data_IF_889922293987
#
_entry.id   IF_889922293987
#
_cell.length_a   1.000
_cell.length_b   1.000
_cell.length_c   1.000
_cell.angle_alpha   90.00
_cell.angle_beta   90.00
_cell.angle_gamma   90.00
#
_symmetry.space_group_name_H-M   'P 1'
#
loop_
_entity.id
_entity.type
_entity.pdbx_description
1 polymer ?
#
# COMPACT_ATOMS: atom_id res chain seq x y z
N UNK A 1 35.35 26.81 -48.68
CA UNK A 1 35.43 25.99 -47.70
C UNK A 1 34.40 25.96 -47.02
N UNK A 2 34.16 24.87 -46.91
CA UNK A 2 33.10 24.11 -46.22
C UNK A 2 32.75 22.65 -45.52
N UNK A 3 33.03 22.91 -44.23
CA UNK A 3 33.47 21.88 -43.39
C UNK A 3 32.73 20.69 -42.75
N UNK A 4 32.78 19.60 -43.46
CA UNK A 4 31.65 18.19 -43.34
C UNK A 4 32.04 17.54 -42.06
N UNK A 5 30.70 18.32 -41.25
CA UNK A 5 30.80 17.51 -39.67
C UNK A 5 30.71 15.42 -40.32
N UNK A 6 31.20 15.16 -39.82
CA UNK A 6 31.31 13.32 -39.30
C UNK A 6 30.57 13.12 -38.38
N UNK A 7 29.21 12.93 -38.65
CA UNK A 7 28.23 11.85 -37.96
C UNK A 7 28.83 10.70 -37.74
N UNK A 8 29.30 10.58 -36.39
CA UNK A 8 29.67 8.82 -36.15
C UNK A 8 28.12 8.68 -35.63
N UNK A 9 27.63 7.78 -36.26
CA UNK A 9 26.65 6.77 -36.27
C UNK A 9 27.64 5.56 -35.51
N UNK A 10 27.24 5.33 -33.98
CA UNK A 10 27.83 4.21 -33.79
C UNK A 10 26.47 3.34 -33.68
N UNK A 11 26.47 2.51 -34.84
CA UNK A 11 25.83 0.99 -35.02
C UNK A 11 26.04 0.41 -34.04
N UNK A 12 25.18 0.06 -33.36
CA UNK A 12 25.06 -1.37 -32.51
C UNK A 12 24.87 -2.48 -33.00
N UNK A 13 25.97 -3.11 -33.35
CA UNK A 13 25.57 -4.50 -33.94
C UNK A 13 25.20 -5.64 -33.26
N UNK A 14 24.46 -5.63 -33.74
CA UNK A 14 23.18 -6.28 -32.24
C UNK A 14 23.61 -8.10 -33.12
N UNK A 15 23.90 -9.22 -32.50
CA UNK A 15 24.36 -10.13 -33.00
C UNK A 15 22.87 -11.43 -32.81
N UNK A 16 22.66 -11.99 -33.76
CA UNK A 16 21.40 -13.20 -33.22
C UNK A 16 22.01 -14.15 -33.84
N UNK A 17 22.22 -15.07 -31.85
CA UNK A 17 22.13 -16.74 -32.35
C UNK A 17 21.08 -17.55 -31.94
N UNK A 18 20.81 -18.57 -33.40
CA UNK A 18 19.86 -19.61 -32.78
C UNK A 18 20.18 -20.51 -32.92
N UNK A 19 19.92 -21.29 -31.35
CA UNK A 19 20.45 -22.13 -31.12
C UNK A 19 19.65 -23.62 -30.83
N UNK A 20 19.55 -24.32 -31.47
CA UNK A 20 18.80 -25.87 -31.54
C UNK A 20 19.32 -26.66 -30.83
N UNK A 21 18.41 -27.10 -29.94
CA UNK A 21 19.75 -28.51 -28.86
C UNK A 21 18.08 -29.31 -28.75
N UNK A 22 18.83 -30.54 -28.32
CA UNK A 22 17.87 -31.77 -28.48
C UNK A 22 18.84 -32.32 -27.06
N UNK A 23 19.57 -32.08 -26.21
CA UNK A 23 20.50 -32.91 -25.53
C UNK A 23 20.36 -31.88 -24.12
N UNK A 24 20.96 -32.36 -23.24
CA UNK A 24 21.29 -31.96 -21.47
C UNK A 24 21.45 -30.34 -21.58
N UNK A 25 21.33 -30.03 -20.46
CA UNK A 25 21.44 -28.09 -20.37
C UNK A 25 22.64 -27.74 -20.43
N UNK A 26 23.79 -28.76 -20.20
CA UNK A 26 25.55 -28.69 -19.85
C UNK A 26 26.07 -27.48 -21.39
N UNK A 27 25.41 -28.64 -22.17
CA UNK A 27 26.37 -28.39 -23.86
C UNK A 27 26.09 -27.21 -23.94
N UNK A 28 24.07 -27.06 -23.79
CA UNK A 28 23.86 -26.07 -24.67
C UNK A 28 24.67 -24.54 -24.04
N UNK A 29 24.86 -24.26 -22.64
CA UNK A 29 25.68 -23.47 -21.69
C UNK A 29 26.68 -22.83 -22.10
N UNK A 30 27.80 -23.95 -22.56
CA UNK A 30 29.24 -24.23 -23.04
C UNK A 30 29.00 -23.66 -24.57
N UNK A 31 28.60 -23.93 -25.46
CA UNK A 31 27.84 -22.94 -26.39
C UNK A 31 27.85 -22.02 -26.44
N UNK A 32 26.42 -21.29 -25.66
CA UNK A 32 26.46 -20.27 -25.22
C UNK A 32 27.81 -19.02 -24.87
N UNK A 33 28.19 -19.91 -23.67
CA UNK A 33 29.68 -19.26 -23.37
C UNK A 33 30.68 -18.89 -23.82
N UNK A 34 30.61 -20.06 -25.15
CA UNK A 34 31.74 -19.55 -26.10
C UNK A 34 31.25 -18.56 -26.94
N UNK A 35 30.17 -18.19 -27.10
CA UNK A 35 29.41 -17.60 -28.50
C UNK A 35 29.52 -15.82 -27.84
N UNK A 36 29.14 -16.21 -26.27
CA UNK A 36 29.59 -14.34 -25.83
C UNK A 36 30.87 -14.42 -26.01
N UNK A 37 31.88 -14.85 -25.54
CA UNK A 37 33.40 -14.62 -25.50
C UNK A 37 33.89 -14.10 -26.63
N UNK A 38 33.25 -14.77 -27.25
CA UNK A 38 33.64 -14.17 -28.99
C UNK A 38 33.20 -12.71 -29.53
N UNK A 39 31.76 -12.60 -29.28
CA UNK A 39 31.09 -11.16 -29.79
C UNK A 39 31.50 -10.37 -28.85
N UNK A 40 31.24 -8.84 -28.98
CA UNK A 40 32.33 -7.87 -28.90
C UNK A 40 31.13 -7.12 -28.67
N UNK A 41 29.98 -7.04 -28.80
CA UNK A 41 28.64 -6.30 -28.58
C UNK A 41 28.30 -6.43 -27.07
N UNK A 42 27.90 -5.09 -26.46
CA UNK A 42 27.56 -5.08 -25.51
C UNK A 42 25.98 -5.66 -25.29
N UNK A 43 25.14 -5.56 -25.68
CA UNK A 43 23.63 -6.47 -25.86
C UNK A 43 23.96 -8.15 -26.96
N UNK A 44 24.02 -9.06 -25.84
CA UNK A 44 24.07 -10.48 -26.12
C UNK A 44 22.69 -11.11 -26.28
N UNK A 45 22.12 -11.40 -27.63
CA UNK A 45 20.86 -12.00 -27.57
C UNK A 45 20.77 -13.68 -28.03
N UNK A 46 20.12 -14.41 -27.52
CA UNK A 46 20.03 -15.64 -27.64
C UNK A 46 18.51 -15.74 -27.77
N UNK A 47 18.19 -16.95 -28.29
CA UNK A 47 16.79 -17.25 -28.66
C UNK A 47 17.37 -18.84 -28.41
N UNK A 48 15.94 -19.25 -27.23
CA UNK A 48 16.33 -20.78 -27.15
C UNK A 48 14.75 -21.88 -27.68
N UNK A 49 14.47 -22.40 -28.13
CA UNK A 49 13.52 -23.09 -28.49
C UNK A 49 12.59 -23.64 -27.09
N UNK A 50 13.60 -23.81 -25.76
CA UNK A 50 12.78 -24.32 -25.01
C UNK A 50 13.25 -23.48 -23.79
N UNK A 51 12.37 -23.43 -22.44
CA UNK A 51 12.47 -22.88 -21.38
C UNK A 51 13.30 -23.37 -20.35
N UNK A 52 14.58 -23.82 -20.94
CA UNK A 52 15.51 -24.71 -19.90
C UNK A 52 16.42 -24.00 -18.75
N UNK A 53 16.44 -24.43 -17.85
CA UNK A 53 16.71 -23.53 -16.73
C UNK A 53 18.33 -23.54 -17.24
N UNK A 54 18.84 -22.16 -16.71
CA UNK A 54 20.60 -21.89 -16.70
C UNK A 54 21.40 -22.35 -15.29
N UNK A 55 22.22 -23.22 -15.66
CA UNK A 55 23.12 -23.45 -14.34
C UNK A 55 23.96 -22.55 -13.40
N UNK A 56 23.96 -22.51 -12.32
CA UNK A 56 24.77 -21.55 -11.39
C UNK A 56 26.16 -21.65 -11.98
N UNK A 57 26.33 -22.85 -12.50
CA UNK A 57 28.46 -22.71 -13.27
C UNK A 57 28.30 -22.03 -13.74
N UNK A 58 26.98 -21.78 -14.97
CA UNK A 58 26.86 -21.00 -16.43
C UNK A 58 26.91 -19.71 -16.22
N UNK A 59 26.07 -19.32 -14.89
CA UNK A 59 25.65 -17.73 -14.43
C UNK A 59 27.05 -17.08 -14.10
N UNK A 60 27.37 -18.18 -12.77
CA UNK A 60 29.22 -17.66 -12.28
C UNK A 60 29.88 -17.11 -13.70
N UNK A 61 30.03 -17.77 -14.71
CA UNK A 61 31.03 -17.41 -16.51
C UNK A 61 30.69 -16.27 -16.57
N UNK A 62 29.73 -16.19 -17.14
CA UNK A 62 28.86 -14.93 -17.55
C UNK A 62 29.17 -13.71 -17.20
N UNK A 63 29.35 -13.65 -15.87
CA UNK A 63 29.19 -12.45 -14.76
C UNK A 63 30.60 -11.49 -15.12
N UNK A 64 30.91 -12.35 -15.22
CA UNK A 64 32.52 -11.06 -15.94
C UNK A 64 32.95 -10.52 -17.29
N UNK A 65 31.49 -10.63 -17.89
CA UNK A 65 31.57 -10.18 -19.05
C UNK A 65 30.74 -9.08 -19.39
N UNK A 66 30.69 -8.86 -18.36
CA UNK A 66 29.56 -7.28 -18.35
C UNK A 66 28.37 -6.78 -19.25
N UNK A 67 27.72 -8.17 -20.07
CA UNK A 67 27.20 -7.76 -21.04
C UNK A 67 25.74 -7.91 -20.43
N UNK A 68 24.64 -7.22 -21.56
CA UNK A 68 23.19 -7.49 -21.12
C UNK A 68 23.03 -8.77 -21.90
N UNK A 69 22.34 -9.55 -21.26
CA UNK A 69 21.87 -10.97 -21.78
C UNK A 69 20.26 -10.64 -22.18
N UNK A 70 20.39 -11.25 -23.62
CA UNK A 70 18.45 -11.26 -23.55
C UNK A 70 18.20 -12.62 -24.35
N UNK A 71 17.39 -12.95 -23.53
CA UNK A 71 16.79 -14.61 -23.97
C UNK A 71 15.47 -14.68 -24.71
N UNK A 72 15.40 -15.18 -25.17
CA UNK A 72 14.07 -15.05 -26.09
C UNK A 72 13.26 -16.47 -25.79
N UNK A 73 12.49 -17.03 -25.62
CA UNK A 73 12.22 -18.37 -25.46
C UNK A 73 10.41 -18.28 -25.69
N UNK A 74 9.68 -19.47 -26.08
CA UNK A 74 8.02 -19.40 -26.04
C UNK A 74 7.23 -17.99 -25.99
N UNK A 75 8.30 -16.55 -27.11
CA UNK A 75 7.72 -15.50 -27.17
C UNK A 75 7.51 -15.00 -26.32
N UNK A 76 8.34 -14.91 -25.27
CA UNK A 76 8.75 -14.62 -23.86
C UNK A 76 10.49 -13.85 -23.86
N UNK A 77 10.48 -12.62 -23.81
CA UNK A 77 11.78 -12.13 -24.06
C UNK A 77 11.82 -11.52 -22.54
N UNK A 78 13.25 -12.02 -22.36
CA UNK A 78 14.02 -11.54 -20.85
C UNK A 78 15.74 -10.96 -21.01
N UNK A 79 15.53 -9.59 -19.98
CA UNK A 79 16.84 -9.26 -20.28
C UNK A 79 17.46 -9.23 -18.55
N UNK A 80 18.50 -9.63 -18.55
CA UNK A 80 19.27 -9.60 -17.26
C UNK A 80 20.89 -8.67 -17.58
N UNK A 81 21.14 -7.69 -16.68
CA UNK A 81 22.93 -7.34 -16.95
C UNK A 81 23.77 -8.12 -16.10
N UNK A 82 24.53 -8.60 -16.39
CA UNK A 82 25.44 -9.44 -16.28
C UNK A 82 26.64 -8.84 -15.14
N UNK A 83 26.38 -8.12 -15.39
CA UNK A 83 26.97 -7.03 -13.81
C UNK A 83 25.98 -7.22 -12.64
N UNK A 84 24.59 -7.53 -12.66
CA UNK A 84 24.15 -7.29 -11.71
C UNK A 84 24.54 -8.42 -10.48
N UNK A 85 24.87 -9.82 -11.18
CA UNK A 85 25.36 -10.69 -10.20
C UNK A 85 26.43 -10.30 -9.20
N UNK A 86 27.53 -8.98 -9.78
CA UNK A 86 28.34 -8.78 -8.82
C UNK A 86 28.01 -8.75 -7.02
N UNK A 87 29.26 -9.74 -6.13
CA UNK A 87 29.05 -9.33 -5.06
C UNK A 87 27.73 -10.01 -3.94
N UNK A 88 27.01 -10.55 -4.71
CA UNK A 88 25.79 -10.86 -4.01
C UNK A 88 25.79 -12.49 -3.89
N UNK A 89 24.89 -12.98 -2.57
CA UNK A 89 25.16 -14.55 -2.43
C UNK A 89 24.37 -15.65 -3.43
N UNK A 90 24.89 -16.62 -4.66
CA UNK A 90 24.74 -17.02 -5.88
C UNK A 90 24.31 -18.24 -5.22
N UNK A 91 24.15 -18.81 -4.35
CA UNK A 91 24.16 -19.90 -3.87
C UNK A 91 22.74 -20.88 -4.53
N UNK A 92 22.29 -20.47 -5.10
CA UNK A 92 20.85 -20.65 -5.14
C UNK A 92 19.81 -20.08 -6.60
N UNK A 93 20.72 -19.87 -7.70
CA UNK A 93 20.06 -19.40 -8.40
C UNK A 93 19.65 -20.59 -9.36
N UNK A 94 18.14 -20.94 -9.79
CA UNK A 94 17.56 -21.33 -10.74
C UNK A 94 16.18 -20.43 -11.39
N UNK A 95 16.51 -19.80 -12.20
CA UNK A 95 15.14 -19.50 -13.10
C UNK A 95 15.00 -20.20 -14.57
N UNK A 96 13.48 -20.29 -13.73
CA UNK A 96 12.72 -21.13 -14.64
C UNK A 96 11.09 -20.09 -14.67
N UNK A 97 11.94 -19.64 -15.95
CA UNK A 97 10.26 -19.08 -16.74
C UNK A 97 9.53 -19.69 -17.20
N UNK A 98 8.20 -19.60 -17.14
CA UNK A 98 6.99 -20.10 -17.81
C UNK A 98 5.92 -18.93 -18.50
N UNK A 99 5.72 -19.00 -19.85
CA UNK A 99 3.95 -18.37 -19.37
C UNK A 99 3.34 -19.21 -19.16
N UNK A 100 2.04 -18.58 -17.80
CA UNK A 100 1.19 -19.11 -17.48
C UNK A 100 -0.03 -20.01 -18.38
N UNK A 101 0.12 -21.12 -18.14
CA UNK A 101 -1.09 -22.14 -19.33
C UNK A 101 -2.57 -21.77 -19.43
N UNK A 102 -2.81 -21.67 -20.31
CA UNK A 102 -4.76 -21.31 -20.63
C UNK A 102 -5.71 -21.64 -19.49
N UNK A 103 -5.07 -22.59 -18.40
CA UNK A 103 -6.12 -22.84 -17.67
C UNK A 103 -5.74 -22.53 -16.08
N UNK A 104 -4.61 -21.84 -15.97
CA UNK A 104 -4.12 -20.89 -14.90
C UNK A 104 -4.70 -19.45 -15.30
N UNK A 105 -4.87 -18.79 -16.59
CA UNK A 105 -5.19 -17.49 -17.23
C UNK A 105 -6.53 -17.62 -16.84
N UNK A 106 -7.11 -18.68 -17.67
CA UNK A 106 -8.43 -18.89 -17.07
C UNK A 106 -8.96 -18.78 -16.00
N UNK A 107 -8.12 -19.60 -14.39
CA UNK A 107 -9.30 -19.63 -13.41
C UNK A 107 -8.39 -18.04 -12.76
N UNK A 108 -7.64 -17.74 -12.92
CA UNK A 108 -7.24 -15.97 -12.52
C UNK A 108 -8.23 -14.80 -13.25
N UNK A 109 -8.94 -15.42 -14.54
CA UNK A 109 -9.36 -14.34 -15.04
C UNK A 109 -10.89 -14.81 -14.39
N UNK A 110 -11.80 -16.28 -13.77
CA UNK A 110 -12.50 -16.18 -13.59
C UNK A 110 -12.60 -15.53 -12.17
N UNK A 111 -11.64 -15.46 -11.48
CA UNK A 111 -11.44 -15.28 -9.86
C UNK A 111 -11.47 -13.36 -9.88
N UNK A 112 -10.86 -12.88 -11.17
CA UNK A 112 -11.05 -11.01 -11.46
C UNK A 112 -12.44 -11.05 -11.92
N UNK A 113 -12.97 -11.68 -13.02
CA UNK A 113 -14.25 -11.49 -13.16
C UNK A 113 -15.43 -11.90 -12.30
N UNK A 114 -15.42 -13.12 -11.29
CA UNK A 114 -16.29 -13.13 -10.13
C UNK A 114 -16.75 -11.84 -9.37
N UNK A 115 -15.80 -10.38 -9.28
CA UNK A 115 -15.65 -9.75 -8.85
C UNK A 115 -15.88 -8.17 -9.06
N UNK A 116 -15.97 -8.45 -10.54
CA UNK A 116 -16.25 -7.54 -12.02
C UNK A 116 -17.40 -7.93 -12.81
N UNK A 117 -18.48 -7.35 -13.17
CA UNK A 117 -19.34 -7.43 -14.43
C UNK A 117 -18.88 -7.37 -15.57
N UNK A 118 -17.51 -8.02 -15.36
CA UNK A 118 -17.08 -7.61 -17.67
C UNK A 118 -16.29 -8.81 -17.50
N UNK A 119 -16.05 -9.73 -18.72
CA UNK A 119 -14.22 -10.69 -19.23
C UNK A 119 -13.40 -9.62 -19.47
N UNK A 120 -12.58 -10.26 -18.68
CA UNK A 120 -11.16 -9.87 -19.02
C UNK A 120 -9.66 -10.61 -19.28
N UNK A 121 -9.07 -10.40 -19.70
CA UNK A 121 -7.86 -11.38 -20.54
C UNK A 121 -6.83 -10.81 -19.44
N UNK A 122 -6.27 -12.32 -18.99
CA UNK A 122 -5.21 -11.76 -17.98
C UNK A 122 -3.75 -12.62 -18.73
N UNK A 123 -2.47 -12.00 -18.53
CA UNK A 123 -1.63 -12.32 -19.13
C UNK A 123 -0.71 -12.94 -17.98
N UNK A 124 0.23 -14.00 -18.04
CA UNK A 124 1.43 -13.79 -16.93
C UNK A 124 2.75 -14.70 -17.29
N UNK A 125 3.40 -14.59 -16.29
CA UNK A 125 4.66 -15.77 -16.19
C UNK A 125 5.14 -15.94 -15.08
N UNK A 126 4.88 -16.99 -14.61
CA UNK A 126 6.14 -17.55 -13.75
C UNK A 126 7.20 -17.98 -13.43
N UNK A 127 7.85 -17.06 -11.87
CA UNK A 127 8.97 -17.73 -12.17
C UNK A 127 9.01 -18.43 -11.03
N UNK A 128 9.91 -19.87 -11.17
CA UNK A 128 9.81 -20.95 -10.65
C UNK A 128 11.12 -21.00 -9.70
N UNK A 129 10.72 -21.29 -8.26
CA UNK A 129 12.13 -21.87 -6.95
C UNK A 129 12.40 -23.42 -7.74
N UNK A 130 13.85 -23.51 -8.17
CA UNK A 130 14.66 -25.04 -8.11
C UNK A 130 15.52 -25.08 -6.73
N UNK A 131 15.93 -24.05 -6.47
CA UNK A 131 16.52 -23.91 -4.79
C UNK A 131 17.04 -22.49 -4.16
N UNK A 132 16.34 -22.33 -3.64
CA UNK A 132 16.49 -20.37 -2.91
C UNK A 132 16.29 -18.96 -3.61
N UNK A 133 16.10 -17.92 -3.06
CA UNK A 133 15.64 -16.89 -3.65
C UNK A 133 16.37 -16.10 -4.53
N UNK A 134 15.19 -15.34 -5.43
CA UNK A 134 15.61 -14.33 -6.05
C UNK A 134 16.17 -13.29 -5.57
N UNK A 135 17.29 -12.32 -5.42
CA UNK A 135 17.88 -11.38 -5.54
C UNK A 135 17.96 -10.41 -6.33
N UNK A 136 17.13 -10.23 -7.39
CA UNK A 136 17.48 -9.80 -8.57
C UNK A 136 16.34 -9.27 -9.45
N UNK A 137 16.58 -7.87 -10.14
CA UNK A 137 15.35 -7.79 -10.79
C UNK A 137 15.44 -8.58 -12.35
N UNK A 138 14.58 -9.35 -12.62
CA UNK A 138 13.93 -10.04 -14.17
C UNK A 138 13.38 -8.91 -15.00
N UNK A 139 13.51 -8.61 -15.50
CA UNK A 139 12.66 -7.05 -16.73
C UNK A 139 12.23 -8.97 -17.59
N UNK A 140 10.99 -9.05 -17.52
CA UNK A 140 9.78 -9.34 -18.74
C UNK A 140 9.51 -8.76 -19.39
N UNK A 141 9.50 -8.97 -21.25
CA UNK A 141 8.80 -8.41 -21.68
C UNK A 141 7.26 -9.25 -22.18
N UNK A 142 5.95 -8.95 -21.85
CA UNK A 142 5.06 -9.67 -22.29
C UNK A 142 4.43 -9.37 -23.62
N UNK A 143 4.03 -9.92 -24.53
CA UNK A 143 3.07 -9.99 -25.58
C UNK A 143 1.79 -9.80 -25.29
N UNK A 144 0.67 -8.37 -24.85
CA UNK A 144 -0.41 -8.96 -24.81
C UNK A 144 -1.54 -8.61 -25.99
N UNK A 145 -2.65 -8.46 -25.92
CA UNK A 145 -3.70 -7.90 -26.32
C UNK A 145 -3.25 -6.64 -26.95
N UNK A 146 -3.44 -6.49 -28.28
CA UNK A 146 -3.58 -4.63 -28.66
C UNK A 146 -4.43 -3.43 -28.21
N UNK A 147 -5.50 -4.40 -27.67
CA UNK A 147 -6.44 -3.62 -27.47
C UNK A 147 -6.27 -2.67 -26.28
N UNK A 148 -5.14 -2.75 -25.42
CA UNK A 148 -4.17 -2.40 -24.42
C UNK A 148 -3.13 -1.50 -24.72
N UNK A 149 -2.75 -1.50 -26.21
CA UNK A 149 -1.89 -0.48 -26.51
C UNK A 149 -2.49 1.03 -25.93
N UNK A 150 -1.37 1.56 -25.40
CA UNK A 150 -1.02 2.92 -24.48
C UNK A 150 -1.97 3.27 -23.30
N UNK A 151 -2.50 1.89 -22.73
CA UNK A 151 -3.24 1.98 -21.68
C UNK A 151 -2.19 1.51 -20.75
N UNK A 152 -2.35 1.79 -19.18
CA UNK A 152 -1.93 1.15 -18.05
C UNK A 152 -2.68 0.03 -17.71
N UNK A 153 -1.84 -1.28 -17.23
CA UNK A 153 -2.12 -2.27 -16.79
C UNK A 153 -1.41 -2.87 -15.52
N UNK A 154 -2.52 -3.18 -14.15
CA UNK A 154 -1.37 -3.71 -13.36
C UNK A 154 -0.83 -4.65 -13.57
N UNK A 155 -0.11 -4.72 -12.64
CA UNK A 155 1.38 -5.98 -12.47
C UNK A 155 1.06 -6.62 -11.42
N UNK A 156 0.66 -7.63 -10.71
CA UNK A 156 0.24 -8.30 -9.70
C UNK A 156 1.54 -9.97 -9.98
N UNK A 157 1.91 -10.30 -8.64
CA UNK A 157 2.30 -11.15 -8.33
C UNK A 157 1.48 -12.26 -7.16
N UNK A 158 1.02 -13.60 -7.46
CA UNK A 158 1.04 -14.77 -6.50
C UNK A 158 1.65 -15.63 -5.98
N UNK A 159 1.84 -15.48 -4.60
CA UNK A 159 2.72 -16.26 -3.99
C UNK A 159 1.97 -17.50 -3.62
N UNK A 160 2.13 -18.90 -3.83
CA UNK A 160 1.79 -20.14 -3.75
C UNK A 160 1.76 -20.58 -2.05
N UNK A 161 2.72 -20.13 -1.47
CA UNK A 161 2.60 -20.59 0.07
C UNK A 161 1.88 -20.06 0.45
N UNK A 162 1.61 -18.57 0.58
CA UNK A 162 0.82 -17.45 1.22
C UNK A 162 -0.46 -17.40 0.95
N UNK A 163 -0.45 -17.89 -0.59
CA UNK A 163 -1.99 -17.94 -1.30
C UNK A 163 -2.37 -16.61 -1.47
N UNK A 164 -1.80 -15.63 -1.55
CA UNK A 164 -1.71 -14.01 -1.54
C UNK A 164 -1.39 -13.08 -2.89
N UNK A 165 -1.99 -12.51 -3.37
CA UNK A 165 -1.88 -11.61 -4.35
C UNK A 165 -1.44 -10.12 -3.95
N UNK A 166 0.34 -9.89 -4.48
CA UNK A 166 0.88 -8.59 -4.50
C UNK A 166 0.73 -7.84 -5.45
N UNK A 167 -0.14 -6.49 -5.56
CA UNK A 167 0.27 -5.64 -6.42
C UNK A 167 1.67 -5.20 -6.84
N UNK A 168 2.80 -5.57 -7.68
CA UNK A 168 3.53 -4.98 -8.02
C UNK A 168 4.06 -3.88 -8.38
N UNK A 169 3.43 -3.41 -9.70
CA UNK A 169 3.71 -2.38 -11.07
C UNK A 169 2.29 -1.48 -11.26
N UNK A 170 2.65 -1.18 -12.07
CA UNK A 170 1.80 -0.43 -13.03
C UNK A 170 2.67 -0.34 -13.95
N UNK A 171 2.02 -1.21 -15.33
CA UNK A 171 3.05 -0.65 -16.29
C UNK A 171 2.61 -0.39 -17.78
N UNK A 172 2.98 0.69 -18.41
CA UNK A 172 1.71 0.97 -19.85
C UNK A 172 2.32 -0.26 -20.75
N UNK A 173 1.23 -0.45 -21.24
CA UNK A 173 1.66 -0.83 -22.63
C UNK A 173 2.11 0.26 -23.94
N UNK A 174 3.22 -0.59 -24.39
CA UNK A 174 3.87 0.18 -25.29
C UNK A 174 2.38 -0.34 -26.91
N UNK A 175 3.05 0.56 -28.28
CA UNK A 175 2.32 0.67 -29.23
C UNK A 175 2.52 -1.04 -29.91
N UNK A 176 3.13 -1.39 -29.81
CA UNK A 176 3.60 -3.25 -30.25
C UNK A 176 2.88 -3.97 -29.32
N UNK A 177 2.12 -3.86 -28.43
CA UNK A 177 1.36 -4.50 -27.52
C UNK A 177 2.49 -5.12 -26.47
N UNK A 178 3.21 -4.64 -26.21
CA UNK A 178 4.22 -5.35 -24.94
C UNK A 178 3.91 -4.44 -23.70
N UNK A 179 4.43 -5.07 -22.52
CA UNK A 179 4.22 -4.87 -21.06
C UNK A 179 5.76 -5.35 -20.56
N UNK A 180 6.47 -4.42 -20.17
CA UNK A 180 7.77 -4.58 -19.38
C UNK A 180 7.21 -4.76 -18.30
N UNK A 181 7.62 -6.01 -17.28
CA UNK A 181 7.70 -5.83 -15.97
C UNK A 181 8.83 -6.24 -15.56
N UNK A 182 9.20 -5.44 -14.04
CA UNK A 182 10.17 -6.17 -13.18
C UNK A 182 10.05 -6.96 -12.05
N UNK A 183 10.37 -7.98 -11.99
CA UNK A 183 10.06 -9.32 -10.74
C UNK A 183 11.32 -9.53 -10.13
N UNK A 184 10.88 -9.18 -9.14
CA UNK A 184 12.04 -9.20 -7.80
C UNK A 184 12.20 -10.36 -6.94
N UNK A 185 11.09 -11.56 -7.18
CA UNK A 185 11.00 -12.29 -6.04
C UNK A 185 10.22 -13.32 -6.80
N UNK A 186 10.71 -14.87 -6.38
CA UNK A 186 9.50 -15.70 -6.60
C UNK A 186 7.98 -15.60 -6.79
N UNK A 187 7.63 -16.62 -7.75
CA UNK A 187 5.77 -16.06 -7.93
C UNK A 187 5.22 -16.30 -9.06
N UNK A 188 4.17 -16.52 -9.31
CA UNK A 188 3.28 -16.06 -10.44
C UNK A 188 2.58 -14.49 -10.84
N UNK A 189 3.55 -14.15 -11.87
CA UNK A 189 3.18 -12.89 -11.98
C UNK A 189 2.30 -12.47 -13.13
N UNK A 190 1.40 -11.58 -13.11
CA UNK A 190 0.27 -11.60 -13.99
C UNK A 190 0.04 -9.86 -14.38
N UNK A 191 -0.69 -9.71 -15.35
CA UNK A 191 -1.55 -8.35 -16.02
C UNK A 191 -2.84 -8.15 -16.10
N UNK A 192 -3.64 -7.59 -15.55
CA UNK A 192 -4.51 -7.31 -15.79
C UNK A 192 -5.38 -5.68 -16.03
N UNK A 193 -5.83 -5.12 -16.84
CA UNK A 193 -6.99 -3.48 -16.43
C UNK A 193 -7.37 -3.33 -15.30
N UNK A 194 -8.05 -4.39 -14.77
CA UNK A 194 -8.67 -4.49 -13.62
C UNK A 194 -7.65 -4.41 -12.38
N UNK A 195 -8.36 -4.03 -10.77
CA UNK A 195 -7.30 -4.29 -9.72
C UNK A 195 -7.36 -5.53 -9.42
N UNK A 196 -6.40 -6.09 -8.99
CA UNK A 196 -6.64 -7.90 -8.20
C UNK A 196 -8.13 -8.04 -7.75
N UNK A 197 -9.03 -9.12 -7.32
CA UNK A 197 -10.10 -9.65 -7.07
C UNK A 197 -9.95 -8.22 -5.69
N UNK A 198 -11.04 -7.86 -5.79
CA UNK A 198 -11.80 -6.78 -5.14
C UNK A 198 -12.29 -8.21 -3.29
N UNK A 199 -12.27 -7.35 -2.42
CA UNK A 199 -12.81 -8.30 -1.31
C UNK A 199 -14.29 -8.69 -1.50
N UNK A 200 -14.67 -10.20 -1.82
CA UNK A 200 -16.03 -10.23 -1.55
C UNK A 200 -16.30 -9.82 -0.37
N UNK A 201 -17.35 -9.80 -0.13
CA UNK A 201 -18.40 -8.76 0.25
C UNK A 201 -18.59 -10.18 2.09
N UNK A 202 -19.15 -11.43 1.12
CA UNK A 202 -19.06 -12.76 2.06
C UNK A 202 -18.03 -13.07 2.37
N UNK A 203 -16.88 -12.38 2.36
CA UNK A 203 -15.72 -12.81 3.21
C UNK A 203 -14.87 -11.61 4.48
N UNK A 204 -15.76 -10.41 4.19
CA UNK A 204 -15.59 -9.59 5.03
C UNK A 204 -15.93 -10.09 6.79
N UNK A 205 -15.09 -10.22 7.79
CA UNK A 205 -15.53 -10.69 9.13
C UNK A 205 -15.44 -9.74 10.09
N UNK A 206 -16.41 -9.25 11.09
CA UNK A 206 -16.21 -8.80 11.70
C UNK A 206 -15.03 -9.22 13.23
N UNK A 207 -13.99 -8.65 13.23
CA UNK A 207 -13.02 -8.96 14.66
C UNK A 207 -12.61 -8.44 15.39
N UNK A 208 -13.47 -7.02 15.55
CA UNK A 208 -13.38 -6.42 16.90
C UNK A 208 -15.15 -5.87 16.92
N UNK A 209 -15.38 -5.27 18.23
CA UNK A 209 -16.93 -4.40 18.26
C UNK A 209 -16.43 -4.16 19.49
N UNK A 210 -16.91 -3.09 19.54
CA UNK A 210 -17.27 -2.23 20.81
C UNK A 210 -19.11 -1.72 21.09
N UNK A 211 -19.62 -1.59 21.61
CA UNK A 211 -21.19 -0.96 21.40
C UNK A 211 -21.14 -0.38 22.52
N UNK A 212 -20.44 -0.32 23.88
CA UNK A 212 -20.53 1.32 24.80
C UNK A 212 -21.55 0.57 25.44
N UNK A 213 -22.17 -1.14 25.57
CA UNK A 213 -23.04 -1.86 26.23
C UNK A 213 -23.38 -1.36 27.77
N UNK A 214 -22.78 -1.23 28.75
CA UNK A 214 -21.76 -1.01 30.19
C UNK A 214 -21.96 0.34 30.66
N UNK A 215 -22.37 0.96 31.34
CA UNK A 215 -22.40 1.93 31.96
C UNK A 215 -21.30 2.16 33.21
N UNK A 216 -20.62 3.42 32.83
CA UNK A 216 -19.92 3.96 33.80
C UNK A 216 -18.39 3.96 32.99
N UNK A 217 -17.23 3.66 33.18
CA UNK A 217 -15.55 4.02 32.55
C UNK A 217 -16.11 2.92 31.19
N UNK A 218 -14.86 3.49 29.86
CA UNK A 218 -14.54 2.76 29.43
C UNK A 218 -14.05 1.71 29.72
N UNK A 219 -14.35 0.57 28.84
CA UNK A 219 -13.80 -0.56 29.14
C UNK A 219 -12.19 -0.86 29.04
N UNK A 220 -11.50 -1.36 30.52
CA UNK A 220 -10.26 -0.76 30.62
C UNK A 220 -9.71 -1.82 30.41
N UNK A 221 -10.26 -3.23 29.39
CA UNK A 221 -9.10 -4.28 28.86
C UNK A 221 -9.35 -3.64 27.32
N UNK A 222 -9.81 -2.57 26.71
CA UNK A 222 -9.63 -2.30 25.62
C UNK A 222 -9.61 -1.36 25.38
N UNK A 223 -9.50 -0.16 26.08
CA UNK A 223 -9.38 1.33 26.14
C UNK A 223 -7.77 1.28 27.04
N UNK A 224 -7.06 2.07 26.54
CA UNK A 224 -6.24 3.52 27.77
C UNK A 224 -6.61 4.99 27.78
N UNK A 225 -5.83 5.50 28.16
CA UNK A 225 -5.91 6.78 28.25
C UNK A 225 -4.53 7.45 28.57
N UNK A 226 -4.29 8.97 27.11
CA UNK A 226 -3.64 9.51 27.16
C UNK A 226 -3.39 10.53 28.66
N UNK A 227 -2.64 10.79 29.35
CA UNK A 227 -2.77 11.98 30.19
C UNK A 227 -2.00 12.96 30.05
N UNK A 228 -2.80 14.07 30.30
CA UNK A 228 -2.08 14.99 30.30
C UNK A 228 -2.10 16.58 29.56
N UNK A 229 -1.61 17.67 29.61
CA UNK A 229 -1.80 18.90 28.91
C UNK A 229 -0.53 19.63 28.18
N UNK A 230 0.31 19.06 28.07
CA UNK A 230 1.62 19.99 27.33
C UNK A 230 1.59 20.46 26.06
N UNK A 231 0.31 20.05 25.51
CA UNK A 231 -0.05 20.66 24.02
C UNK A 231 -0.15 20.13 23.13
N UNK A 232 0.36 18.46 23.00
CA UNK A 232 0.34 17.40 21.89
C UNK A 232 0.68 17.60 21.21
N UNK A 233 2.37 18.82 20.99
CA UNK A 233 3.14 18.72 19.59
C UNK A 233 2.53 20.04 18.31
N UNK A 234 0.91 20.11 19.42
CA UNK A 234 -0.22 21.40 18.09
C UNK A 234 -0.47 21.88 18.94
N UNK A 235 0.44 22.57 20.21
CA UNK A 235 -0.47 23.73 21.21
C UNK A 235 -1.75 23.75 21.86
N UNK A 236 -2.37 22.64 21.98
CA UNK A 236 -3.45 22.11 22.73
C UNK A 236 -3.69 22.40 23.81
N UNK A 237 -5.34 23.53 24.38
CA UNK A 237 -5.07 23.70 25.94
C UNK A 237 -6.11 23.24 26.89
N UNK A 238 -6.13 21.75 26.28
CA UNK A 238 -6.70 20.81 27.23
C UNK A 238 -5.94 20.11 28.20
N UNK A 239 -5.78 19.44 28.63
CA UNK A 239 -5.12 18.50 29.81
C UNK A 239 -6.45 17.40 29.45
N UNK A 240 -5.66 16.27 29.09
CA UNK A 240 -6.25 14.94 28.89
C UNK A 240 -6.27 14.17 30.13
N UNK A 241 -7.48 13.71 30.82
CA UNK A 241 -7.73 13.01 31.83
C UNK A 241 -8.81 11.36 31.47
N UNK A 242 -8.48 10.68 32.94
CA UNK A 242 -9.20 9.39 32.85
C UNK A 242 -10.30 9.87 33.76
N UNK A 243 -10.92 10.68 34.12
CA UNK A 243 -12.14 11.13 34.86
C UNK A 243 -13.29 10.41 34.25
N UNK A 244 -14.10 10.48 34.73
CA UNK A 244 -15.69 9.66 34.18
C UNK A 244 -16.28 11.21 33.37
N UNK A 245 -15.95 12.62 34.40
CA UNK A 245 -16.09 13.66 33.64
C UNK A 245 -16.07 13.97 32.44
N UNK A 246 -15.20 13.25 31.86
CA UNK A 246 -13.93 13.34 30.25
C UNK A 246 -14.65 12.57 29.56
N UNK A 247 -14.25 11.49 29.86
CA UNK A 247 -14.81 9.66 28.85
C UNK A 247 -15.89 9.11 30.40
N UNK A 248 -16.44 8.80 29.73
CA UNK A 248 -17.98 7.82 30.00
C UNK A 248 -18.44 7.04 29.29
N UNK A 249 -19.31 5.95 29.61
CA UNK A 249 -20.48 4.87 29.03
C UNK A 249 -21.44 5.41 29.49
N UNK A 250 -22.77 5.51 28.64
CA UNK A 250 -23.86 6.03 29.23
C UNK A 250 -24.68 5.73 28.32
N UNK A 251 -26.19 4.68 28.47
CA UNK A 251 -27.03 4.70 27.36
C UNK A 251 -26.57 4.05 25.77
N UNK A 252 -25.71 3.08 26.10
CA UNK A 252 -25.33 2.16 24.69
C UNK A 252 -24.04 3.66 23.92
N UNK A 253 -23.29 4.38 24.51
CA UNK A 253 -22.59 5.25 24.06
C UNK A 253 -21.09 5.77 25.05
N UNK A 254 -20.12 5.95 24.07
CA UNK A 254 -18.88 6.39 24.97
C UNK A 254 -19.47 8.22 24.70
N UNK A 255 -19.20 8.37 25.44
CA UNK A 255 -19.21 9.99 25.80
C UNK A 255 -17.82 10.91 26.08
N UNK A 256 -17.35 11.28 25.01
CA UNK A 256 -15.93 11.82 25.28
C UNK A 256 -16.42 13.30 25.33
N UNK A 257 -16.24 14.03 26.62
CA UNK A 257 -16.49 15.42 26.97
C UNK A 257 -15.57 16.31 27.12
N UNK A 258 -15.05 17.21 26.20
CA UNK A 258 -14.50 18.42 26.78
C UNK A 258 -15.16 19.41 27.24
N UNK A 259 -14.13 20.27 28.80
CA UNK A 259 -15.04 21.07 29.53
C UNK A 259 -14.41 22.49 30.20
N UNK A 260 -14.59 23.30 29.81
CA UNK A 260 -13.85 24.71 30.72
C UNK A 260 -13.91 24.12 32.28
N UNK A 261 -12.49 23.81 32.19
CA UNK A 261 -12.34 23.86 33.96
C UNK A 261 -11.01 23.60 34.35
N UNK A 262 -10.24 24.54 35.37
CA UNK A 262 -8.50 24.39 35.65
C UNK A 262 -8.53 23.00 36.02
N UNK A 263 -7.76 22.20 35.25
CA UNK A 263 -7.13 21.06 35.47
C UNK A 263 -5.40 20.86 35.53
N UNK A 264 -4.91 20.87 36.43
CA UNK A 264 -3.37 21.16 36.80
C UNK A 264 -2.80 22.64 35.98
N UNK A 265 -2.16 22.59 34.94
CA UNK A 265 -1.92 24.07 34.54
C UNK A 265 -3.10 24.43 33.73
N UNK A 266 -3.82 23.78 33.07
CA UNK A 266 -4.34 24.03 31.92
C UNK A 266 -6.26 24.29 32.17
N UNK A 267 -6.60 25.52 31.74
CA UNK A 267 -8.21 26.03 32.00
C UNK A 267 -9.22 25.07 30.65
N UNK A 268 -8.51 23.68 30.18
CA UNK A 268 -9.62 23.01 29.68
C UNK A 268 -8.99 21.47 30.17
N UNK A 269 -10.05 20.60 30.49
CA UNK A 269 -10.10 19.14 30.48
C UNK A 269 -10.96 18.43 29.01
N UNK A 270 -10.08 17.24 29.04
CA UNK A 270 -10.75 16.62 27.82
C UNK A 270 -10.37 14.95 28.04
N UNK A 271 -10.87 14.05 27.28
CA UNK A 271 -10.40 12.66 27.40
C UNK A 271 -9.73 12.72 25.51
N UNK A 272 -8.50 11.51 25.64
CA UNK A 272 -7.86 11.04 24.57
C UNK A 272 -8.13 9.45 25.07
N UNK A 273 -8.77 8.66 24.41
CA UNK A 273 -9.01 7.00 24.59
C UNK A 273 -7.62 6.30 23.42
N UNK A 274 -7.14 5.63 23.79
CA UNK A 274 -6.52 4.50 22.97
C UNK A 274 -6.95 2.80 23.09
N UNK A 275 -6.61 2.53 21.96
CA UNK A 275 -7.41 0.92 22.29
C UNK A 275 -6.10 -0.07 22.39
N UNK A 276 -6.64 -0.83 23.38
CA UNK A 276 -5.01 -2.11 23.77
C UNK A 276 -5.25 -2.89 22.39
N UNK A 277 -5.90 -3.17 21.51
CA UNK A 277 -5.91 -4.02 20.28
C UNK A 277 -4.94 -2.88 18.99
N UNK A 278 -4.44 -3.21 18.49
CA UNK A 278 -3.98 -3.20 17.25
C UNK A 278 -4.21 -4.07 16.17
N UNK A 279 -4.22 -3.35 14.60
CA UNK A 279 -4.81 -3.91 13.73
C UNK A 279 -3.43 -3.79 12.51
N UNK A 280 -3.40 -4.66 11.79
CA UNK A 280 -2.37 -4.26 10.60
C UNK A 280 -4.15 -4.49 9.41
N UNK A 281 -4.08 -3.28 8.70
CA UNK A 281 -5.22 -3.54 7.52
C UNK A 281 -6.39 -3.69 7.95
N UNK A 282 -7.91 -3.53 7.11
CA UNK A 282 -9.16 -3.87 7.85
C UNK A 282 -9.60 -2.62 7.27
N UNK A 283 -11.53 -3.02 7.60
CA UNK A 283 -12.01 -1.99 7.39
C UNK A 283 -12.95 -1.55 8.76
N UNK A 284 -12.88 0.28 9.13
CA UNK A 284 -13.02 0.48 10.26
C UNK A 284 -13.56 1.38 10.58
N UNK A 285 -14.90 0.97 11.24
CA UNK A 285 -16.53 1.93 11.14
C UNK A 285 -16.60 2.56 12.45
N UNK A 286 -16.52 3.98 12.98
CA UNK A 286 -16.70 4.31 13.90
C UNK A 286 -18.43 4.87 13.68
N UNK A 287 -19.23 4.95 14.19
CA UNK A 287 -20.32 5.34 14.51
C UNK A 287 -20.76 6.57 15.23
N UNK A 288 -20.15 8.13 15.06
CA UNK A 288 -20.22 9.25 15.68
C UNK A 288 -20.83 10.51 15.45
N UNK A 289 -21.38 10.91 16.98
CA UNK A 289 -22.08 12.57 16.67
C UNK A 289 -20.95 13.45 17.38
N UNK A 290 -20.43 14.71 16.82
CA UNK A 290 -19.57 15.41 17.18
C UNK A 290 -19.51 16.31 17.60
N UNK A 291 -19.05 17.34 18.23
CA UNK A 291 -19.15 18.43 18.76
C UNK A 291 -19.15 19.85 18.22
N UNK A 292 -19.92 20.82 18.57
CA UNK A 292 -19.87 21.85 17.78
C UNK A 292 -19.16 22.78 18.38
N UNK A 293 -18.87 24.58 17.78
CA UNK A 293 -18.69 25.41 18.19
C UNK A 293 -17.11 25.97 18.44
N UNK A 294 -16.60 26.64 18.01
CA UNK A 294 -14.87 26.99 18.08
C UNK A 294 -14.59 26.57 19.25
N UNK A 295 -13.18 26.48 18.38
CA UNK A 295 -12.30 25.96 19.49
C UNK A 295 -11.96 24.20 19.84
N UNK A 296 -13.49 23.73 19.67
CA UNK A 296 -13.45 22.32 19.55
C UNK A 296 -12.65 21.48 17.60
N UNK A 297 -11.72 20.40 18.60
CA UNK A 297 -11.10 19.57 17.68
C UNK A 297 -11.33 18.44 17.82
N UNK A 298 -12.63 17.82 17.58
CA UNK A 298 -12.68 15.98 17.73
C UNK A 298 -12.31 15.25 16.37
N UNK A 299 -11.57 14.20 16.64
CA UNK A 299 -10.48 13.32 16.01
C UNK A 299 -11.08 11.62 16.62
N UNK A 300 -10.89 11.12 15.01
CA UNK A 300 -10.87 9.54 14.85
C UNK A 300 -9.88 9.39 13.99
N UNK A 301 -8.92 8.76 14.76
CA UNK A 301 -7.07 8.07 13.95
C UNK A 301 -7.13 7.46 14.66
N UNK A 302 -5.52 7.02 13.56
CA UNK A 302 -4.97 5.95 14.17
C UNK A 302 -3.69 6.19 14.38
N UNK A 303 -2.42 5.56 14.87
CA UNK A 303 -1.22 5.56 15.11
C UNK A 303 -0.37 4.26 15.30
N UNK A 304 1.05 4.10 14.65
CA UNK A 304 1.65 3.32 14.67
C UNK A 304 2.01 3.01 16.31
N UNK A 305 2.00 1.21 16.11
CA UNK A 305 1.97 0.87 17.68
C UNK A 305 3.45 1.08 17.97
N UNK A 306 4.36 0.44 17.17
CA UNK A 306 5.41 -0.29 17.16
C UNK A 306 6.90 1.41 16.58
N UNK A 307 6.10 2.08 16.16
CA UNK A 307 6.95 3.30 15.75
C UNK A 307 8.41 2.84 14.74
N UNK A 308 7.77 1.66 14.17
CA UNK A 308 9.44 0.63 13.12
C UNK A 308 9.79 1.52 12.97
N UNK A 309 9.27 2.17 11.56
CA UNK A 309 10.49 3.39 10.82
C UNK A 309 11.16 4.86 11.88
N UNK A 310 10.63 5.19 12.95
CA UNK A 310 11.48 6.33 13.72
C UNK A 310 10.20 6.75 14.20
N UNK A 311 10.22 8.00 14.82
CA UNK A 311 9.09 8.88 15.65
C UNK A 311 8.07 9.92 14.45
N UNK A 312 7.21 10.19 14.46
CA UNK A 312 6.05 10.72 13.91
C UNK A 312 6.56 11.85 12.81
N UNK A 313 6.81 11.92 11.73
CA UNK A 313 5.54 11.07 10.99
C UNK A 313 6.02 9.91 10.40
N UNK A 314 7.33 9.37 10.67
CA UNK A 314 8.27 8.42 9.81
C UNK A 314 7.23 6.76 9.84
N UNK A 315 6.67 7.11 10.92
CA UNK A 315 6.08 5.79 10.92
C UNK A 315 4.11 5.26 10.64
N UNK A 316 3.95 6.94 10.71
CA UNK A 316 2.24 7.23 9.56
C UNK A 316 1.60 7.37 10.77
N UNK A 317 0.40 7.71 10.50
CA UNK A 317 -0.72 8.48 10.83
C UNK A 317 -2.22 8.55 9.84
N UNK A 318 -2.92 7.90 10.19
CA UNK A 318 -4.34 7.41 9.70
C UNK A 318 -5.43 8.27 10.08
N UNK A 319 -6.07 9.41 9.51
CA UNK A 319 -6.64 10.58 10.35
C UNK A 319 -8.33 9.93 9.59
N UNK A 320 -9.17 9.06 10.05
CA UNK A 320 -10.50 8.87 9.49
C UNK A 320 -11.15 9.85 9.36
N UNK A 321 -11.32 10.48 10.45
CA UNK A 321 -12.07 11.84 10.78
C UNK A 321 -11.51 12.91 11.46
N UNK A 322 -11.50 13.77 10.92
CA UNK A 322 -11.42 15.27 11.98
C UNK A 322 -11.85 16.44 11.49
N UNK A 323 -12.51 17.32 12.69
CA UNK A 323 -13.55 18.33 12.74
C UNK A 323 -12.76 19.35 13.05
N UNK A 324 -13.34 20.32 12.66
CA UNK A 324 -12.83 21.65 13.73
C UNK A 324 -14.29 22.70 13.63
N UNK A 325 -14.81 22.95 15.16
CA UNK A 325 -15.68 23.69 14.92
C UNK A 325 -15.88 24.94 14.54
N UNK A 326 -14.91 25.53 14.22
CA UNK A 326 -15.11 27.05 13.36
C UNK A 326 -15.39 26.76 11.69
N UNK A 327 -15.43 25.52 11.45
CA UNK A 327 -15.48 25.29 10.27
C UNK A 327 -16.67 24.30 10.23
N UNK A 328 -17.90 24.54 11.05
CA UNK A 328 -18.88 23.60 10.90
C UNK A 328 -19.72 22.39 9.79
N UNK A 329 -19.55 21.42 9.89
CA UNK A 329 -20.14 20.62 8.82
C UNK A 329 -18.41 19.76 7.71
N UNK A 330 -17.43 20.30 7.70
CA UNK A 330 -16.17 20.32 6.64
C UNK A 330 -15.36 19.05 7.45
N UNK A 331 -15.39 17.89 7.25
CA UNK A 331 -15.11 16.79 7.81
C UNK A 331 -14.01 16.23 6.75
N UNK A 332 -12.63 16.10 7.54
CA UNK A 332 -11.19 15.77 6.89
C UNK A 332 -11.43 14.23 7.25
N UNK A 333 -10.46 13.67 5.89
CA UNK A 333 -9.53 12.73 6.07
C UNK A 333 -8.11 13.10 5.83
N UNK A 334 -7.22 12.69 6.45
CA UNK A 334 -5.95 12.88 6.36
C UNK A 334 -5.12 11.43 6.28
N UNK A 335 -3.52 10.88 5.64
CA UNK A 335 -2.74 10.57 5.83
C UNK A 335 -1.64 10.69 6.28
N UNK A 336 -0.55 10.38 7.08
CA UNK A 336 1.22 11.53 7.13
C UNK A 336 1.68 10.53 7.09
N UNK A 337 2.93 10.47 6.50
CA UNK A 337 4.03 10.06 6.44
C UNK A 337 5.22 10.89 6.60
N UNK A 338 6.73 10.23 6.49
CA UNK A 338 7.74 11.05 6.26
C UNK A 338 7.18 11.68 5.10
N UNK A 339 7.35 11.52 3.80
CA UNK A 339 7.23 12.12 2.75
C UNK A 339 6.27 12.80 2.11
N UNK A 340 5.16 12.45 3.04
CA UNK A 340 3.49 13.32 2.75
C UNK A 340 3.15 13.39 4.27
N UNK A 341 3.00 14.66 4.76
CA UNK A 341 2.99 15.52 5.54
C UNK A 341 2.70 17.09 6.06
N UNK A 342 1.82 17.17 6.88
CA UNK A 342 1.15 18.55 7.20
C UNK A 342 2.70 19.99 7.36
N UNK A 343 3.91 19.47 7.15
CA UNK A 343 4.51 20.67 7.58
C UNK A 343 5.14 21.11 6.18
N UNK A 344 5.21 19.79 5.13
CA UNK A 344 5.69 20.41 4.14
C UNK A 344 4.24 20.16 2.86
N UNK A 345 3.40 20.44 3.51
CA UNK A 345 2.11 20.43 2.71
C UNK A 345 1.60 19.56 1.66
N UNK A 346 2.29 18.53 1.88
CA UNK A 346 2.54 16.93 0.57
C UNK A 346 1.39 16.16 1.21
N UNK A 347 0.87 16.12 2.28
CA UNK A 347 -0.09 15.18 2.81
C UNK A 347 -1.49 14.83 2.01
N UNK A 348 -2.03 13.37 1.78
CA UNK A 348 -2.64 13.18 0.83
C UNK A 348 -4.41 13.21 1.84
N UNK A 349 -4.85 14.49 1.57
CA UNK A 349 -5.87 14.61 2.83
C UNK A 349 -7.11 14.69 1.50
N UNK A 350 -8.16 14.76 1.73
CA UNK A 350 -9.91 14.79 1.39
C UNK A 350 -10.84 15.25 2.49
N UNK A 351 -11.94 15.98 1.44
CA UNK A 351 -12.75 16.62 1.92
C UNK A 351 -14.22 16.45 2.10
N UNK A 352 -15.15 16.59 2.87
CA UNK A 352 -16.91 16.16 2.76
C UNK A 352 -17.39 17.16 3.69
N UNK A 353 -18.27 17.86 2.66
CA UNK A 353 -19.41 18.26 3.39
C UNK A 353 -20.36 17.73 4.18
N UNK A 354 -20.71 17.64 5.72
CA UNK A 354 -21.81 16.94 6.03
C UNK A 354 -22.79 18.22 7.22
N UNK A 355 -23.58 18.69 7.03
CA UNK A 355 -24.57 19.56 7.74
C UNK A 355 -24.97 19.04 8.79
N UNK A 356 -25.18 18.39 9.36
CA UNK A 356 -25.67 17.42 10.62
C UNK A 356 -24.50 16.70 11.41
N UNK A 357 -23.07 16.83 11.39
CA UNK A 357 -22.08 16.31 12.21
C UNK A 357 -22.42 16.43 13.59
N UNK A 358 -23.21 18.02 14.07
CA UNK A 358 -23.06 18.02 15.30
C UNK A 358 -24.70 17.76 15.93
N UNK A 359 -25.69 17.31 15.17
CA UNK A 359 -27.33 16.58 15.49
C UNK A 359 -27.48 15.34 14.70
N UNK A 360 -26.59 14.63 14.45
CA UNK A 360 -26.78 13.20 14.03
C UNK A 360 -25.61 12.59 14.02
N UNK A 361 -26.00 11.05 14.17
CA UNK A 361 -24.74 10.10 14.15
C UNK A 361 -24.29 9.49 12.86
N UNK A 362 -23.30 9.70 12.44
CA UNK A 362 -23.16 9.39 10.98
C UNK A 362 -21.59 8.33 11.38
N UNK A 363 -21.61 7.55 10.27
CA UNK A 363 -21.11 6.22 10.19
C UNK A 363 -19.39 6.97 9.47
N UNK A 364 -18.16 7.36 10.16
CA UNK A 364 -16.79 7.50 9.54
C UNK A 364 -16.05 5.79 9.55
N UNK A 365 -15.88 5.98 8.40
CA UNK A 365 -14.96 4.71 7.49
C UNK A 365 -13.44 4.79 7.04
N UNK A 366 -13.17 3.69 7.39
CA UNK A 366 -11.63 3.37 6.73
C UNK A 366 -11.89 2.38 6.06
N UNK A 367 -10.79 1.74 4.82
CA UNK A 367 -10.64 0.28 4.41
C UNK A 367 -9.61 0.56 3.65
N UNK A 368 -8.72 0.05 4.39
CA UNK A 368 -6.84 -0.18 4.42
C UNK A 368 -6.81 -1.11 4.27
N UNK A 369 -5.95 -1.12 2.88
CA UNK A 369 -5.32 -2.23 2.43
C UNK A 369 -3.66 -2.19 2.19
N UNK A 370 -2.86 -3.21 1.97
CA UNK A 370 -1.81 -2.64 1.72
C UNK A 370 -1.39 -1.88 0.96
N UNK A 371 -1.84 -1.39 -0.35
CA UNK A 371 -1.82 -0.41 -1.28
C UNK A 371 -2.11 1.01 -1.71
N UNK A 372 -3.67 1.05 -0.52
CA UNK A 372 -4.47 2.21 -0.75
C UNK A 372 -5.44 2.07 0.60
N UNK A 373 -5.43 3.15 1.28
CA UNK A 373 -6.54 3.66 1.92
C UNK A 373 -7.68 4.37 1.48
N UNK A 374 -8.85 3.77 1.76
CA UNK A 374 -10.27 4.72 0.92
C UNK A 374 -11.08 5.00 2.73
N UNK A 375 -11.15 6.56 2.38
CA UNK A 375 -12.23 7.31 3.31
C UNK A 375 -13.39 7.25 3.42
N UNK A 376 -14.50 7.13 3.85
CA UNK A 376 -15.88 7.07 3.82
C UNK A 376 -16.51 7.79 4.81
N UNK A 377 -17.74 8.56 4.61
CA UNK A 377 -18.73 9.08 5.44
C UNK A 377 -20.35 8.42 4.87
N UNK A 378 -21.17 7.89 5.44
CA UNK A 378 -22.36 7.04 5.44
C UNK A 378 -22.05 6.32 4.03
N UNK A 379 -21.00 5.62 3.95
CA UNK A 379 -20.57 4.56 2.52
C UNK A 379 -20.38 5.68 1.62
N UNK A 380 -20.18 6.92 1.65
CA UNK A 380 -19.38 7.58 0.55
C UNK A 380 -17.69 8.15 0.50
N UNK A 381 -17.64 7.36 -0.57
CA UNK A 381 -15.99 7.64 -0.52
C UNK A 381 -15.44 9.10 -0.49
N UNK A 382 -14.39 9.66 0.07
CA UNK A 382 -14.05 11.29 -0.02
C UNK A 382 -12.88 11.09 0.05
N UNK A 383 -12.16 10.44 0.01
CA UNK A 383 -10.15 10.30 0.01
C UNK A 383 -10.21 8.79 -0.56
N UNK A 384 -9.43 9.23 -1.30
CA UNK A 384 -8.03 7.36 -1.71
C UNK A 384 -6.91 7.75 -1.60
N UNK A 385 -6.15 7.39 -0.78
CA UNK A 385 -4.91 7.50 -0.65
C UNK A 385 -4.10 6.49 -1.24
N UNK A 386 -3.28 6.42 -2.25
CA UNK A 386 -2.27 5.19 -2.55
C UNK A 386 -1.00 5.06 -2.35
N UNK A 387 -0.08 3.92 -2.82
CA UNK A 387 1.25 3.62 -3.24
C UNK A 387 1.12 4.16 -4.27
N UNK A 388 1.76 4.63 -5.02
CA UNK A 388 1.96 5.65 -6.76
C UNK A 388 3.68 4.10 -6.60
N UNK A 389 3.33 3.28 -7.18
CA UNK A 389 4.60 2.50 -7.73
C UNK A 389 5.84 2.79 -8.43
N UNK A 390 5.07 3.95 -9.67
CA UNK A 390 6.13 4.73 -10.15
C UNK A 390 7.30 5.78 -9.37
N UNK A 391 6.47 6.76 -8.47
CA UNK A 391 6.62 7.74 -7.82
C UNK A 391 6.96 7.47 -6.44
N UNK A 392 6.85 6.57 -5.81
CA UNK A 392 6.85 6.46 -4.36
C UNK A 392 7.93 5.06 -4.28
N UNK A 393 8.18 4.22 -5.30
CA UNK A 393 9.33 2.94 -5.53
C UNK A 393 10.39 3.71 -4.77
N UNK A 394 11.29 4.40 -4.82
CA UNK A 394 12.14 4.87 -4.48
C UNK A 394 12.38 5.38 -3.19
N UNK A 395 11.34 5.64 -2.27
CA UNK A 395 10.67 6.29 -1.28
C UNK A 395 10.50 4.74 -0.08
N UNK A 396 9.98 4.26 -0.81
CA UNK A 396 9.50 2.81 0.17
C UNK A 396 8.87 3.06 1.42
N UNK A 397 8.82 2.81 2.09
CA UNK A 397 8.52 3.20 3.83
C UNK A 397 8.55 4.90 4.00
N UNK A 398 8.90 5.59 3.72
CA UNK A 398 8.77 6.97 3.89
C UNK A 398 7.45 7.61 3.23
N UNK A 399 6.70 6.97 2.07
CA UNK A 399 6.30 7.58 1.34
C UNK A 399 4.55 6.68 2.02
N UNK A 400 5.07 5.21 1.88
CA UNK A 400 4.16 4.46 2.33
C UNK A 400 4.61 3.75 3.66
N UNK A 401 4.53 4.37 5.36
CA UNK A 401 4.62 3.32 6.39
C UNK A 401 3.43 2.35 6.86
N UNK A 402 2.56 2.28 6.54
CA UNK A 402 0.74 2.00 6.64
C UNK A 402 1.14 0.42 6.08
N UNK A 403 2.19 -0.13 6.62
CA UNK A 403 2.37 -1.77 6.36
C UNK A 403 2.57 -2.24 7.89
N UNK A 404 2.65 -1.73 8.87
CA UNK A 404 2.71 -2.14 10.26
C UNK A 404 1.53 -2.30 10.99
N UNK A 405 1.34 -2.74 12.13
CA UNK A 405 -0.36 -2.70 12.78
C UNK A 405 -0.20 -1.02 13.92
N UNK A 406 -1.83 -0.26 13.39
CA UNK A 406 -2.20 0.68 14.21
C UNK A 406 -3.33 0.74 15.65
N UNK A 407 -3.07 1.23 16.29
CA UNK A 407 -3.80 1.36 17.06
C UNK A 407 -4.55 2.43 16.68
N UNK A 408 -5.77 2.30 17.13
CA UNK A 408 -7.00 3.79 17.14
C UNK A 408 -7.41 4.44 18.31
N UNK A 409 -7.20 6.14 17.81
CA UNK A 409 -7.45 6.98 19.22
C UNK A 409 -9.27 7.82 18.90
N UNK A 410 -9.58 8.02 19.96
CA UNK A 410 -10.55 8.66 19.66
C UNK A 410 -10.67 9.93 20.89
N UNK A 411 -10.82 11.27 20.27
CA UNK A 411 -10.40 12.65 21.51
C UNK A 411 -11.65 13.59 20.85
N UNK A 412 -11.42 14.54 22.21
CA UNK A 412 -11.54 16.06 21.79
C UNK A 412 -10.56 17.02 22.08
N UNK A 413 -9.33 17.64 20.89
CA UNK A 413 -9.01 18.48 21.56
C UNK A 413 -9.51 19.80 21.73
N UNK A 414 -8.63 20.64 22.64
CA UNK A 414 -9.13 22.34 22.41
C UNK A 414 -8.50 23.26 22.36
N UNK A 415 -8.75 24.21 21.58
CA UNK A 415 -7.86 24.95 20.96
C UNK A 415 -6.73 24.11 19.30
N UNK A 416 -5.48 24.60 19.54
CA UNK A 416 -4.21 24.56 19.11
C UNK A 416 -4.12 25.21 17.55
N UNK A 417 -2.90 25.07 17.18
CA UNK A 417 -2.97 25.70 16.04
C UNK A 417 -3.86 25.12 14.72
N UNK A 418 -4.32 24.38 15.24
CA UNK A 418 -5.61 24.42 13.52
C UNK A 418 -7.61 24.57 14.46
N UNK A 419 -7.30 23.84 15.24
CA UNK A 419 -8.73 23.78 15.74
C UNK A 419 -9.11 25.40 16.93
N UNK A 420 -7.82 26.20 16.96
CA UNK A 420 -7.87 27.29 17.83
C UNK A 420 -7.73 28.20 16.66
N UNK A 421 -7.77 28.07 15.48
CA UNK A 421 -7.51 29.06 14.80
C UNK A 421 -8.10 30.48 14.70
N UNK A 422 -9.51 30.44 14.90
CA UNK A 422 -10.26 31.57 15.16
C UNK A 422 -10.68 31.74 16.30
N UNK A 423 -9.71 31.42 17.50
CA UNK A 423 -9.98 31.32 19.08
C UNK A 423 -10.27 30.09 19.62
N UNK A 424 -11.11 30.07 20.76
CA UNK A 424 -11.80 29.25 21.49
C UNK A 424 -13.19 30.04 22.23
N UNK A 425 -14.36 29.66 21.59
CA UNK A 425 -15.65 29.94 22.40
C UNK A 425 -15.81 29.55 23.54
N UNK A 426 -15.71 30.59 24.81
CA UNK A 426 -15.93 29.91 26.16
C UNK A 426 -17.37 29.37 26.58
N UNK A 427 -18.25 29.68 25.29
CA UNK A 427 -19.91 29.60 26.28
C UNK A 427 -20.38 28.69 25.63
N UNK A 428 -19.41 27.78 24.50
CA UNK A 428 -20.48 26.82 24.14
C UNK A 428 -20.13 25.08 25.21
N UNK A 429 -19.08 25.36 26.18
CA UNK A 429 -18.78 24.07 26.59
C UNK A 429 -19.88 24.07 28.36
N UNK A 430 -19.72 22.84 28.38
CA UNK A 430 -19.20 21.25 28.12
C UNK A 430 -19.39 20.97 26.54
N UNK A 431 -18.76 20.60 25.45
CA UNK A 431 -18.81 19.61 24.53
C UNK A 431 -18.45 18.29 24.22
N UNK A 432 -19.58 17.86 23.81
CA UNK A 432 -19.10 15.67 23.14
C UNK A 432 -19.18 15.55 22.01
N UNK A 433 -18.26 14.87 22.30
CA UNK A 433 -18.23 13.60 21.18
C UNK A 433 -19.10 12.12 21.16
N UNK A 434 -20.06 11.77 21.14
CA UNK A 434 -20.27 10.64 21.22
C UNK A 434 -20.81 9.66 20.25
N UNK A 435 -20.13 8.50 20.72
CA UNK A 435 -19.85 6.82 19.58
C UNK A 435 -20.33 5.94 19.97
N UNK A 436 -21.25 6.10 19.54
CA UNK A 436 -22.43 4.39 19.40
C UNK A 436 -21.57 3.28 19.56
N UNK A 437 -20.70 3.33 17.90
CA UNK A 437 -19.76 1.65 18.34
C UNK A 437 -18.63 2.06 17.63
N UNK A 438 -17.29 0.82 17.66
CA UNK A 438 -16.30 0.97 17.03
C UNK A 438 -16.28 -0.28 15.95
N UNK A 439 -16.50 -0.66 15.00
CA UNK A 439 -16.35 -1.81 14.45
C UNK A 439 -15.25 -1.86 13.76
N UNK A 440 -14.24 -3.36 13.52
CA UNK A 440 -13.48 -3.70 12.70
C UNK A 440 -13.24 -4.48 12.26
N UNK A 441 -13.54 -5.01 10.86
CA UNK A 441 -13.80 -6.10 10.32
C UNK A 441 -12.19 -6.05 9.40
N UNK A 442 -12.00 -7.77 9.52
CA UNK A 442 -10.97 -8.36 8.27
C UNK A 442 -11.60 -8.08 6.97
N UNK A 443 -10.74 -7.68 6.45
CA UNK A 443 -11.39 -7.73 5.19
C UNK A 443 -11.47 -9.13 4.36
N UNK A 444 -10.26 -10.24 5.01
CA UNK A 444 -10.25 -11.47 4.11
C UNK A 444 -9.24 -10.88 3.32
N UNK A 445 -8.26 -10.45 3.85
CA UNK A 445 -6.73 -9.68 2.62
C UNK A 445 -6.25 -10.96 2.91
N UNK A 446 -5.67 -11.58 4.07
CA UNK A 446 -4.90 -13.24 4.48
C UNK A 446 -5.63 -13.96 3.05
N UNK A 447 -6.86 -13.80 3.45
CA UNK A 447 -8.07 -15.13 2.65
C UNK A 447 -7.69 -14.87 1.05
N UNK A 448 -7.37 -13.90 0.25
CA UNK A 448 -7.07 -13.82 -1.21
C UNK A 448 -6.29 -14.70 -1.66
N UNK A 449 -6.86 -16.33 -0.82
CA UNK A 449 -6.69 -17.66 -1.74
C UNK A 449 -7.09 -17.72 -3.33
N UNK A 450 -7.17 -17.93 -3.90
CA UNK A 450 -7.30 -18.39 -5.01
C UNK A 450 -8.12 -20.22 -4.70
N UNK A 451 -8.93 -19.86 -4.16
CA UNK A 451 -9.47 -21.95 -4.11
C UNK A 451 -9.15 -22.05 -5.81
#
# INVERSE_FOLDING_TARGET
MVMLFVIISIVSVTTYFKVTHDGTSKKLETDILKSIKKDTSKDFKISLGSTEALSKDFLNKIENEKKKLTIIGNGIKYTVNTSDFKGKQKDNISIVLKELNDNKNKEISSIISKNSEKKYEVYGVQIGEKDGQIGYGIEASLQVDKKLNGKEVNVYRYEAKTKQYYFVDKVLVDNEGVANINMSKYGEYFLTSQDAPRYKEENVKLVYEENFNVDGLPNKERWKYDIGGSGWGNEEKQCYTDSAENASVKGGNLIITAKKEKVAFNDYSSARLLSKDSWLYGRFEIKAKLPKGVGTWPAIWMMSKDSTYGSWPSSGELDIMEHVGFDNGIVHATTHSEKYYWKSNTQKTGQMTVDNVNSEFHVYAMEWTPHKIDFFIDGKKYLTSEYDPIKDKAEGWKAWPFDKPFYLILNIAVGGGWGGQKGIDNSIFPQSMEVDYVKVYDLGLENQNLK
#
